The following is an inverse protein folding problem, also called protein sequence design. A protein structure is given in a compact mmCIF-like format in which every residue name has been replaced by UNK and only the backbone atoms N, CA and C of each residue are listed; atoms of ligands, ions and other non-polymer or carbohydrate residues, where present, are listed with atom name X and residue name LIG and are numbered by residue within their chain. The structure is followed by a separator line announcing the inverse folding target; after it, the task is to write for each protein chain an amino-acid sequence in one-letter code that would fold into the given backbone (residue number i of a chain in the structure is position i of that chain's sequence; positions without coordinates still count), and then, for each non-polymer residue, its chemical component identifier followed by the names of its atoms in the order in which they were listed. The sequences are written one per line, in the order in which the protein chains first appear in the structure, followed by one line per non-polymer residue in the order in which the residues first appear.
data_IF_210712621636
#
_entry.id   IF_210712621636
#
_cell.length_a   1.000
_cell.length_b   1.000
_cell.length_c   1.000
_cell.angle_alpha   90.00
_cell.angle_beta   90.00
_cell.angle_gamma   90.00
#
_symmetry.space_group_name_H-M   'P 1'
#
loop_
_entity.id
_entity.type
_entity.pdbx_description
1 polymer ?
#
# COMPACT_ATOMS: atom_id res chain seq x y z
N UNK A 1 19.37 -9.89 9.34
CA UNK A 1 18.03 -9.25 8.73
C UNK A 1 16.59 -9.35 8.92
N UNK A 2 15.43 -8.35 8.55
CA UNK A 2 14.33 -9.02 9.35
C UNK A 2 13.91 -9.77 8.38
N UNK A 3 12.95 -10.78 9.42
CA UNK A 3 12.72 -12.49 8.92
C UNK A 3 11.03 -12.41 8.72
N UNK A 4 10.16 -12.06 7.70
CA UNK A 4 9.19 -12.06 7.73
C UNK A 4 7.97 -13.17 8.37
N UNK A 5 8.78 -14.03 8.27
CA UNK A 5 7.80 -15.55 9.66
C UNK A 5 7.91 -15.13 10.62
N UNK A 6 9.25 -14.53 11.40
CA UNK A 6 8.83 -13.64 13.26
C UNK A 6 7.68 -13.16 13.13
N UNK A 7 6.98 -12.64 12.13
CA UNK A 7 5.77 -11.48 12.57
C UNK A 7 4.30 -12.53 12.41
N UNK A 8 4.44 -13.24 11.96
CA UNK A 8 3.46 -14.57 11.47
C UNK A 8 3.19 -15.47 12.18
N UNK A 9 4.31 -15.60 13.46
CA UNK A 9 3.97 -16.63 14.38
C UNK A 9 2.51 -16.02 15.17
N UNK A 10 1.91 -17.47 15.51
CA UNK A 10 1.27 -17.83 16.96
C UNK A 10 1.70 -17.85 18.10
N UNK A 11 0.96 -17.54 19.27
CA UNK A 11 1.30 -18.16 20.81
C UNK A 11 0.97 -19.53 20.85
N UNK A 12 1.47 -19.94 22.35
CA UNK A 12 1.20 -20.90 22.79
C UNK A 12 -0.29 -21.77 22.53
N UNK A 13 -1.19 -20.62 22.72
CA UNK A 13 -3.09 -20.95 22.61
C UNK A 13 -3.07 -20.94 20.93
N UNK A 14 -2.07 -20.52 19.87
CA UNK A 14 -2.73 -20.51 18.58
C UNK A 14 -3.62 -19.04 18.23
N UNK A 15 -3.38 -18.38 19.13
CA UNK A 15 -3.65 -16.96 18.66
C UNK A 15 -2.69 -16.02 17.74
N UNK A 16 -3.29 -15.37 17.24
CA UNK A 16 -2.00 -14.12 16.55
C UNK A 16 -1.34 -12.91 17.34
N UNK A 17 0.37 -13.08 17.24
CA UNK A 17 0.97 -12.14 18.13
C UNK A 17 0.82 -10.76 17.43
N UNK A 18 0.25 -9.84 18.32
CA UNK A 18 0.28 -8.28 17.96
C UNK A 18 1.61 -7.68 17.94
N UNK A 19 2.05 -7.57 16.63
CA UNK A 19 3.68 -6.94 16.65
C UNK A 19 3.07 -5.08 16.78
N UNK A 20 4.25 -4.54 17.40
CA UNK A 20 4.40 -2.82 17.46
C UNK A 20 5.68 -2.60 16.77
N UNK A 21 5.28 -1.89 15.79
CA UNK A 21 6.71 -1.51 15.16
C UNK A 21 6.31 0.31 15.96
N UNK A 22 7.60 0.90 16.61
CA UNK A 22 7.84 1.97 17.30
C UNK A 22 8.82 2.63 16.29
N UNK A 23 7.76 4.18 15.26
CA UNK A 23 8.60 4.62 14.82
C UNK A 23 9.01 6.20 15.10
N UNK A 24 9.13 5.97 16.57
CA UNK A 24 9.05 7.50 17.34
C UNK A 24 10.23 8.63 16.13
N UNK A 25 11.48 7.88 16.06
CA UNK A 25 12.43 8.59 15.24
C UNK A 25 11.89 8.61 13.93
N UNK A 26 11.54 7.59 13.48
CA UNK A 26 11.10 7.64 11.82
C UNK A 26 10.42 9.01 11.18
N UNK A 27 8.88 9.28 12.57
CA UNK A 27 8.35 10.02 12.52
C UNK A 27 8.72 11.46 11.67
N UNK A 28 9.74 12.17 12.36
CA UNK A 28 10.29 13.01 12.02
C UNK A 28 11.17 13.13 10.62
N UNK A 29 10.66 12.18 10.07
CA UNK A 29 11.46 11.64 8.87
C UNK A 29 10.31 11.17 7.61
N UNK A 30 9.37 11.90 6.99
CA UNK A 30 8.34 11.34 6.38
C UNK A 30 8.90 10.38 5.34
N UNK A 31 9.81 10.94 4.49
CA UNK A 31 10.41 10.38 3.46
C UNK A 31 11.02 9.08 3.21
N UNK A 32 11.54 8.52 4.65
CA UNK A 32 12.43 7.85 5.06
C UNK A 32 10.93 6.38 5.54
N UNK A 33 9.99 7.18 6.27
CA UNK A 33 8.98 6.26 6.78
C UNK A 33 8.08 5.77 5.67
N UNK A 34 7.55 6.45 5.02
CA UNK A 34 7.09 5.69 3.65
C UNK A 34 8.22 5.19 2.88
N UNK A 35 9.19 5.39 2.28
CA UNK A 35 10.27 4.43 1.56
C UNK A 35 10.58 2.66 1.93
N UNK A 36 10.72 3.07 3.96
CA UNK A 36 10.75 2.19 4.64
C UNK A 36 9.19 1.11 4.55
N UNK A 37 8.52 1.37 4.88
CA UNK A 37 7.21 1.00 4.86
C UNK A 37 6.74 0.29 3.56
N UNK A 38 7.12 0.83 2.56
CA UNK A 38 6.76 1.00 1.00
C UNK A 38 7.59 -0.99 0.63
N UNK A 39 9.14 -0.68 1.31
CA UNK A 39 10.13 -1.47 1.53
C UNK A 39 9.67 -2.79 1.82
N UNK A 40 8.79 -3.01 3.16
CA UNK A 40 8.30 -3.55 3.58
C UNK A 40 7.04 -4.73 3.53
N UNK A 41 6.56 -3.70 2.70
CA UNK A 41 5.14 -3.99 1.67
C UNK A 41 5.27 -5.17 0.61
N UNK A 42 6.37 -4.94 0.08
CA UNK A 42 7.16 -4.99 -0.94
C UNK A 42 7.82 -6.38 -1.03
N UNK A 43 8.91 -6.27 0.09
CA UNK A 43 9.37 -7.46 0.91
C UNK A 43 8.26 -8.72 1.66
N UNK A 44 7.18 -8.14 2.10
CA UNK A 44 6.16 -9.23 2.06
C UNK A 44 5.20 -9.81 0.94
N UNK A 45 4.93 -9.00 0.03
CA UNK A 45 4.54 -9.55 -1.46
C UNK A 45 5.37 -10.35 -2.19
N UNK A 46 7.00 -10.09 -1.88
CA UNK A 46 7.95 -11.50 -2.99
C UNK A 46 8.09 -12.37 -1.58
N UNK A 47 8.16 -12.17 -0.59
CA UNK A 47 8.58 -13.48 0.38
C UNK A 47 7.01 -14.65 0.19
N UNK A 48 6.16 -13.75 0.55
CA UNK A 48 4.71 -15.08 0.86
C UNK A 48 3.99 -15.69 -0.25
N UNK A 49 4.16 -17.04 0.08
CA UNK A 49 3.02 -17.73 -1.40
C UNK A 49 1.73 -17.41 -1.36
N UNK A 50 0.95 -17.24 -2.70
CA UNK A 50 -0.18 -16.80 -3.21
C UNK A 50 -1.05 -17.87 -1.86
N UNK A 51 -2.35 -17.68 -0.98
CA UNK A 51 -2.76 -17.87 -0.47
C UNK A 51 -4.38 -18.28 -0.32
N UNK A 52 -4.89 -18.13 -1.55
CA UNK A 52 -5.61 -18.27 -2.30
C UNK A 52 -7.08 -16.92 -1.41
N UNK A 53 -8.51 -17.95 -0.82
CA UNK A 53 -9.25 -17.57 -0.48
C UNK A 53 -9.53 -18.12 1.19
N UNK A 54 -8.74 -17.27 2.20
CA UNK A 54 -8.20 -17.99 3.60
C UNK A 54 -9.52 -17.69 4.59
N UNK A 55 -10.51 -18.24 5.17
CA UNK A 55 -11.13 -17.44 6.36
C UNK A 55 -10.84 -16.48 7.28
N UNK A 56 -9.39 -16.72 7.17
CA UNK A 56 -8.65 -15.58 8.29
C UNK A 56 -7.37 -15.06 7.34
N UNK A 57 -6.89 -13.87 7.68
CA UNK A 57 -5.57 -13.25 7.00
C UNK A 57 -4.50 -14.27 7.87
N UNK A 58 -3.64 -14.25 7.27
CA UNK A 58 -2.73 -14.77 7.78
C UNK A 58 -1.53 -13.50 8.57
N UNK A 59 -1.70 -12.52 7.99
CA UNK A 59 -1.06 -10.91 8.52
C UNK A 59 -2.16 -9.96 8.13
N UNK A 60 -2.36 -9.00 9.66
CA UNK A 60 -3.16 -7.80 9.18
C UNK A 60 -2.17 -6.58 9.47
N UNK A 61 -1.69 -5.48 8.40
CA UNK A 61 -1.15 -4.69 8.61
C UNK A 61 -2.20 -3.28 9.19
N UNK A 62 -1.88 -2.55 10.20
CA UNK A 62 -2.28 -1.62 10.40
C UNK A 62 -1.46 0.19 10.34
N UNK A 63 -2.02 0.74 9.27
CA UNK A 63 -1.01 1.70 9.03
C UNK A 63 -2.23 2.93 10.12
N UNK A 64 -0.99 3.28 11.01
CA UNK A 64 -1.65 4.43 11.95
C UNK A 64 -1.14 5.70 10.93
N UNK A 65 -1.66 6.72 10.89
CA UNK A 65 -1.66 8.41 10.43
C UNK A 65 -0.78 8.19 8.95
N UNK A 66 -2.15 7.52 8.26
CA UNK A 66 -1.58 7.29 6.91
C UNK A 66 -1.13 8.47 6.04
N UNK A 67 -1.39 10.02 6.66
CA UNK A 67 -0.87 11.31 5.99
C UNK A 67 0.45 11.24 5.42
N UNK A 68 1.17 10.41 6.38
CA UNK A 68 2.76 10.31 6.35
C UNK A 68 3.13 9.62 5.18
N UNK A 69 2.48 8.60 4.74
CA UNK A 69 2.81 7.67 3.58
C UNK A 69 2.38 8.45 2.24
N UNK A 70 1.13 9.33 2.17
CA UNK A 70 0.52 9.84 1.10
C UNK A 70 1.19 11.55 1.01
N UNK A 71 1.08 12.23 2.03
CA UNK A 71 1.37 13.45 1.57
C UNK A 71 2.51 14.31 0.86
N UNK A 72 2.74 14.76 0.00
CA UNK A 72 3.96 15.28 -1.06
C UNK A 72 4.62 13.85 -1.61
N UNK A 73 3.81 12.84 -1.60
CA UNK A 73 4.57 11.47 -2.42
C UNK A 73 4.18 11.53 -3.75
N UNK A 74 5.11 11.52 -4.78
CA UNK A 74 5.61 11.65 -5.78
C UNK A 74 4.11 10.41 -6.54
N UNK A 75 3.42 10.65 -7.83
CA UNK A 75 2.97 9.86 -8.28
C UNK A 75 3.33 8.53 -8.41
N UNK A 76 3.97 8.86 -8.63
CA UNK A 76 5.34 6.89 -9.18
C UNK A 76 4.61 6.24 -8.01
N UNK A 77 5.09 7.49 -6.44
CA UNK A 77 5.06 6.45 -5.07
C UNK A 77 3.81 5.82 -5.36
N UNK A 78 3.02 6.86 -5.04
CA UNK A 78 1.55 6.47 -5.34
C UNK A 78 1.31 5.06 -5.93
N UNK A 79 1.47 5.35 -7.64
CA UNK A 79 0.77 3.75 -8.20
C UNK A 79 1.49 2.87 -7.36
N UNK A 80 2.88 2.57 -7.11
CA UNK A 80 2.95 1.63 -6.70
C UNK A 80 2.77 1.04 -5.14
N UNK A 81 2.22 2.01 -4.57
CA UNK A 81 1.94 1.55 -3.17
C UNK A 81 0.41 0.96 -3.62
N UNK A 82 -0.39 1.70 -4.51
CA UNK A 82 -1.87 1.06 -4.67
C UNK A 82 -1.23 -0.18 -5.42
N UNK A 83 -0.85 -0.68 -6.31
CA UNK A 83 -0.42 -2.01 -7.15
C UNK A 83 -0.09 -2.71 -5.69
N UNK A 84 0.56 -2.44 -4.38
CA UNK A 84 0.91 -3.38 -3.85
C UNK A 84 0.07 -3.71 -3.04
N UNK A 85 -0.60 -2.39 -2.33
CA UNK A 85 -1.95 -3.09 -1.46
C UNK A 85 -2.92 -4.12 -2.40
N UNK A 86 -3.40 -3.91 -3.77
CA UNK A 86 -3.75 -4.93 -4.95
C UNK A 86 -2.97 -6.35 -4.61
N UNK A 87 -2.01 -6.01 -4.53
CA UNK A 87 -1.19 -7.64 -4.75
C UNK A 87 -1.05 -8.39 -3.87
N UNK A 88 -1.23 -7.34 -2.44
CA UNK A 88 -0.60 -8.32 -1.45
C UNK A 88 -1.83 -8.86 -0.39
N UNK A 89 -3.15 -8.57 -0.97
CA UNK A 89 -4.84 -9.33 -0.70
C UNK A 89 -4.65 -11.10 -1.10
N UNK A 90 -3.99 -11.13 -2.14
CA UNK A 90 -3.46 -12.62 -2.97
C UNK A 90 -2.73 -13.20 -2.04
N UNK A 91 -2.27 -12.56 -1.22
CA UNK A 91 -1.11 -13.38 -0.20
C UNK A 91 -1.62 -13.49 0.86
N UNK A 92 -2.79 -13.05 1.19
CA UNK A 92 -3.80 -13.38 2.44
C UNK A 92 -3.16 -12.36 3.34
N UNK A 93 -3.13 -10.91 3.25
CA UNK A 93 -2.71 -9.98 4.00
C UNK A 93 -3.49 -9.11 4.34
N UNK A 94 -4.26 -8.85 4.97
CA UNK A 94 -4.89 -7.20 4.84
C UNK A 94 -4.50 -6.29 5.62
N UNK A 95 -4.77 -5.03 4.98
CA UNK A 95 -4.13 -3.60 4.61
C UNK A 95 -5.11 -2.77 6.02
N UNK A 96 -5.13 -2.00 6.93
CA UNK A 96 -5.93 -1.55 7.52
C UNK A 96 -5.34 0.16 7.55
N UNK A 97 -5.55 1.35 7.17
CA UNK A 97 -5.49 2.69 7.19
C UNK A 97 -5.99 3.42 7.97
N UNK A 98 -5.61 3.59 9.27
CA UNK A 98 -6.18 4.00 10.37
C UNK A 98 -5.72 6.20 9.88
N UNK A 99 -6.78 6.62 9.60
CA UNK A 99 -6.97 8.36 9.67
C UNK A 99 -7.78 9.00 10.32
N UNK A 100 -7.36 10.24 10.87
CA UNK A 100 -8.56 10.92 11.49
C UNK A 100 -8.89 11.47 10.61
N UNK A 101 -8.26 12.24 9.27
CA UNK A 101 -9.19 12.52 8.02
C UNK A 101 -9.13 11.58 7.06
N UNK A 102 -10.35 11.33 6.36
CA UNK A 102 -10.55 10.85 5.14
C UNK A 102 -9.80 10.95 4.00
N UNK A 103 -9.56 12.55 3.93
CA UNK A 103 -8.79 13.28 2.75
C UNK A 103 -7.29 13.05 2.62
N UNK A 104 -6.70 12.38 3.43
CA UNK A 104 -5.38 12.00 4.05
C UNK A 104 -4.99 10.68 3.14
N UNK A 105 -5.91 9.98 2.44
CA UNK A 105 -5.78 8.85 1.75
C UNK A 105 -6.52 9.23 0.25
N UNK A 106 -5.57 9.11 -0.79
CA UNK A 106 -5.78 9.24 -1.89
C UNK A 106 -6.92 8.44 -2.70
N UNK A 107 -7.90 9.03 -3.44
CA UNK A 107 -9.09 8.41 -4.15
C UNK A 107 -8.76 7.04 -4.62
N UNK A 108 -7.80 7.07 -5.37
CA UNK A 108 -7.47 5.53 -5.97
C UNK A 108 -6.89 4.80 -5.17
N UNK A 109 -6.16 4.85 -3.65
CA UNK A 109 -6.33 4.16 -2.52
C UNK A 109 -7.43 3.79 -2.14
N UNK A 110 -8.41 4.49 -1.66
CA UNK A 110 -9.39 4.54 -1.27
C UNK A 110 -10.34 3.61 -1.96
N UNK A 111 -10.36 3.62 -3.46
CA UNK A 111 -10.94 2.66 -3.94
C UNK A 111 -10.66 1.43 -3.98
N UNK A 112 -9.17 1.09 -3.84
CA UNK A 112 -8.98 -0.05 -3.48
C UNK A 112 -9.46 -1.18 -1.96
N UNK A 113 -9.62 0.09 -1.25
CA UNK A 113 -10.46 -0.70 0.27
C UNK A 113 -11.99 -1.09 0.17
N UNK A 114 -12.14 -2.16 0.68
CA UNK A 114 -13.58 -2.33 0.36
C UNK A 114 -14.31 -2.63 1.96
N UNK A 115 -13.49 -2.58 3.09
CA UNK A 115 -14.19 -2.54 4.30
C UNK A 115 -13.68 -1.04 4.83
N UNK A 116 -14.66 -0.32 5.76
CA UNK A 116 -14.97 0.57 6.37
C UNK A 116 -15.34 0.80 7.33
N UNK A 117 -14.55 1.27 8.46
CA UNK A 117 -14.98 2.08 9.77
C UNK A 117 -14.86 3.43 9.87
N UNK A 118 -16.09 4.05 9.93
CA UNK A 118 -15.68 5.80 10.16
C UNK A 118 -16.53 6.13 11.44
N UNK A 119 -15.83 6.70 12.80
CA UNK A 119 -16.21 7.20 13.57
C UNK A 119 -16.84 8.46 13.23
N UNK A 120 -17.46 9.31 14.79
CA UNK A 120 -17.67 10.18 14.55
C UNK A 120 -16.24 11.50 13.74
N UNK A 121 -17.13 12.17 12.93
CA UNK A 121 -16.80 13.55 11.83
C UNK A 121 -17.32 14.92 12.36
N UNK A 122 -16.44 15.51 13.04
CA UNK A 122 -17.10 17.13 13.41
C UNK A 122 -16.83 17.90 12.34
N UNK A 123 -17.68 18.57 12.09
CA UNK A 123 -17.99 19.30 10.76
C UNK A 123 -17.86 20.87 11.30
N UNK A 124 -16.82 21.73 11.53
CA UNK A 124 -16.77 23.04 11.77
C UNK A 124 -16.56 24.36 10.53
N UNK A 125 -15.82 23.47 9.62
CA UNK A 125 -15.12 24.06 8.47
C UNK A 125 -16.24 23.49 6.88
N UNK A 126 -15.87 24.52 5.68
CA UNK A 126 -15.93 23.95 4.45
C UNK A 126 -14.84 22.70 4.21
N UNK A 127 -14.18 22.31 4.70
CA UNK A 127 -12.88 21.54 4.41
C UNK A 127 -13.52 20.14 5.13
N UNK A 128 -14.05 20.49 6.39
CA UNK A 128 -14.52 19.16 7.54
C UNK A 128 -15.79 18.81 6.76
N UNK A 129 -16.68 19.54 6.14
CA UNK A 129 -18.06 19.25 5.35
C UNK A 129 -18.02 18.64 4.05
N UNK A 130 -16.44 18.94 3.34
CA UNK A 130 -16.16 18.08 2.00
C UNK A 130 -15.76 16.53 2.65
N UNK A 131 -14.89 16.87 3.70
CA UNK A 131 -14.22 15.16 4.38
C UNK A 131 -15.91 14.57 5.38
N UNK A 132 -16.85 14.85 5.28
CA UNK A 132 -17.86 14.01 5.78
C UNK A 132 -18.62 13.80 4.66
N UNK A 133 -18.48 14.69 3.45
CA UNK A 133 -19.22 14.19 1.92
C UNK A 133 -18.82 12.79 1.48
N UNK A 134 -17.14 13.30 0.93
CA UNK A 134 -16.49 12.03 1.02
C UNK A 134 -16.74 11.17 1.50
N UNK A 135 -16.72 10.79 3.13
CA UNK A 135 -16.83 9.33 3.87
C UNK A 135 -17.77 9.23 3.62
N UNK A 136 -19.01 9.57 3.42
CA UNK A 136 -20.52 8.97 3.17
C UNK A 136 -20.01 8.33 1.97
N UNK A 137 -20.20 9.11 1.06
CA UNK A 137 -20.19 8.56 -0.45
C UNK A 137 -18.80 7.65 -0.99
N UNK A 138 -18.32 6.65 0.08
CA UNK A 138 -17.55 5.96 0.07
C UNK A 138 -18.38 4.40 0.48
N UNK A 139 -19.38 5.16 0.96
CA UNK A 139 -20.00 4.15 1.39
C UNK A 139 -21.07 3.46 0.93
N UNK A 140 -21.51 2.17 1.37
CA UNK A 140 -23.16 1.67 0.57
C UNK A 140 -24.27 2.67 0.90
N UNK A 141 -25.40 3.27 0.56
CA UNK A 141 -26.07 3.81 0.80
C UNK A 141 -27.25 2.68 1.90
N UNK A 142 -27.47 3.21 2.97
CA UNK A 142 -28.70 2.97 3.70
C UNK A 142 -29.85 3.15 3.34
N UNK A 143 -31.25 2.56 3.21
CA UNK A 143 -32.68 3.70 2.93
C UNK A 143 -33.04 4.11 4.00
N UNK A 144 -32.80 3.12 5.46
CA UNK A 144 -32.95 3.36 6.86
C UNK A 144 -32.54 5.25 6.97
N UNK A 145 -31.26 5.49 6.68
CA UNK A 145 -31.03 7.03 6.91
C UNK A 145 -29.78 7.36 6.34
N UNK A 146 -29.78 8.73 6.19
CA UNK A 146 -28.66 9.07 5.38
C UNK A 146 -27.38 8.86 5.88
N UNK A 147 -26.52 8.73 5.52
CA UNK A 147 -25.22 8.26 6.02
C UNK A 147 -24.38 9.70 6.63
N UNK A 148 -24.78 10.78 5.79
CA UNK A 148 -23.77 12.23 5.79
C UNK A 148 -24.57 12.85 7.40
N UNK A 149 -25.38 12.49 7.34
CA UNK A 149 -25.98 13.32 8.83
C UNK A 149 -25.48 12.52 9.63
N UNK A 150 -25.62 10.57 9.60
CA UNK A 150 -25.29 10.29 10.55
C UNK A 150 -23.87 9.90 11.18
N UNK A 151 -23.39 10.51 10.54
CA UNK A 151 -21.81 10.65 10.66
C UNK A 151 -21.46 11.59 11.59
N UNK A 152 -22.27 12.97 11.45
CA UNK A 152 -21.90 13.91 12.29
C UNK A 152 -22.76 14.03 13.69
N UNK A 153 -23.94 13.19 13.28
CA UNK A 153 -24.69 12.74 14.81
C UNK A 153 -24.07 11.45 16.02
N UNK A 154 -22.80 11.20 15.67
CA UNK A 154 -22.31 9.91 16.30
C UNK A 154 -21.65 10.44 16.99
N UNK A 155 -21.93 9.63 18.67
CA UNK A 155 -21.67 10.12 19.84
C UNK A 155 -20.05 8.98 19.90
N UNK A 156 -19.84 9.31 21.04
CA UNK A 156 -18.53 8.60 20.79
C UNK A 156 -19.21 7.20 21.94
N UNK A 157 -17.96 6.28 20.98
CA UNK A 157 -17.98 4.78 20.94
C UNK A 157 -18.90 4.12 20.18
N UNK A 158 -19.34 4.99 18.97
CA UNK A 158 -19.96 4.83 17.68
C UNK A 158 -19.63 5.27 16.33
N UNK A 159 -19.63 4.10 15.71
CA UNK A 159 -19.19 3.98 14.03
C UNK A 159 -20.25 3.47 13.08
N UNK A 160 -20.56 3.96 12.06
CA UNK A 160 -20.63 3.66 10.78
C UNK A 160 -19.95 2.43 10.18
N UNK A 161 -20.62 1.51 10.20
CA UNK A 161 -19.33 0.11 9.17
C UNK A 161 -20.00 -0.24 8.22
N UNK A 162 -19.44 -0.48 7.13
CA UNK A 162 -19.40 -1.10 5.74
C UNK A 162 -18.12 -2.07 5.68
N UNK A 163 -18.74 -3.46 5.74
CA UNK A 163 -18.07 -4.56 5.00
C UNK A 163 -17.98 -5.32 4.01
N UNK A 164 -17.18 -6.41 3.32
CA UNK A 164 -17.52 -6.55 2.55
C UNK A 164 -18.54 -8.09 2.77
N UNK A 165 -18.99 -8.60 1.70
CA UNK A 165 -19.97 -9.88 1.80
C UNK A 165 -18.87 -11.28 1.20
N UNK A 166 -19.67 -12.12 1.00
CA UNK A 166 -19.04 -12.91 0.81
C UNK A 166 -18.92 -13.27 -0.67
N UNK A 167 -19.24 -12.52 -1.31
CA UNK A 167 -18.61 -11.68 -2.71
C UNK A 167 -18.18 -10.51 -2.89
N UNK A 168 -17.08 -10.24 -1.86
CA UNK A 168 -16.53 -9.01 -2.13
C UNK A 168 -17.35 -7.84 -2.21
N UNK A 169 -18.84 -7.80 -2.15
CA UNK A 169 -19.26 -6.50 -2.87
C UNK A 169 -19.81 -6.01 -1.18
N UNK A 170 -19.42 -4.82 -1.10
CA UNK A 170 -20.14 -3.56 0.31
C UNK A 170 -21.28 -4.42 0.56
N UNK A 171 -21.53 -4.37 1.97
CA UNK A 171 -22.77 -4.23 2.36
C UNK A 171 -23.25 -2.93 2.87
N UNK A 172 -24.53 -2.76 2.86
CA UNK A 172 -25.18 -2.09 3.31
C UNK A 172 -24.63 -1.32 4.47
N UNK A 173 -24.65 -0.21 4.47
CA UNK A 173 -23.77 0.97 5.92
C UNK A 173 -25.10 0.68 7.10
N UNK A 174 -24.14 0.24 8.01
CA UNK A 174 -24.67 0.11 9.72
C UNK A 174 -24.51 1.04 10.73
N UNK A 175 -25.19 1.60 11.49
CA UNK A 175 -24.59 2.15 12.55
C UNK A 175 -24.51 0.57 13.74
N UNK A 176 -23.21 1.70 14.44
CA UNK A 176 -22.85 -0.07 15.60
C UNK A 176 -22.09 0.60 16.67
N UNK A 177 -21.96 0.04 17.77
CA UNK A 177 -21.11 0.57 18.82
C UNK A 177 -20.50 -0.43 18.98
N UNK A 178 -19.29 0.37 19.45
CA UNK A 178 -17.88 -0.21 18.90
C UNK A 178 -17.02 -0.61 20.84
N UNK A 179 -17.11 -1.90 21.53
CA UNK A 179 -16.36 -1.72 22.38
C UNK A 179 -14.99 -1.36 22.36
N UNK A 180 -14.61 -0.57 23.47
CA UNK A 180 -13.48 0.32 23.62
C UNK A 180 -12.43 -1.18 24.68
N UNK A 181 -11.20 -1.52 23.59
CA UNK A 181 -10.87 -2.42 24.00
C UNK A 181 -9.83 -1.77 25.54
N UNK A 182 -9.76 -3.10 27.00
CA UNK A 182 -9.18 -2.57 28.01
C UNK A 182 -7.82 -2.09 27.68
N UNK A 183 -7.85 -0.91 27.62
CA UNK A 183 -6.31 -0.23 27.12
C UNK A 183 -6.01 0.80 28.85
N UNK A 184 -4.79 1.16 28.84
CA UNK A 184 -4.11 1.63 29.81
C UNK A 184 -3.95 3.37 29.35
N UNK A 185 -4.60 4.20 29.70
CA UNK A 185 -3.94 5.91 29.67
C UNK A 185 -2.49 6.15 30.32
N UNK A 186 -1.96 6.06 29.23
CA UNK A 186 -0.51 6.84 28.93
C UNK A 186 0.49 5.62 28.75
N UNK A 187 2.15 6.39 28.49
CA UNK A 187 2.95 5.07 27.86
C UNK A 187 2.92 3.81 28.50
N UNK A 188 3.58 3.03 27.69
CA UNK A 188 4.16 1.49 28.64
C UNK A 188 5.43 2.40 28.76
N UNK A 189 5.80 2.15 30.44
CA UNK A 189 7.41 2.42 31.54
C UNK A 189 8.50 1.88 30.31
N UNK A 190 9.10 1.73 30.97
CA UNK A 190 10.81 1.68 30.23
C UNK A 190 10.95 0.19 30.48
N UNK A 191 10.60 -0.07 32.43
CA UNK A 191 10.77 -1.22 32.59
C UNK A 191 9.76 -2.28 32.47
N UNK A 192 8.44 -2.06 31.96
CA UNK A 192 7.82 -2.91 31.43
C UNK A 192 8.27 -3.36 30.05
N UNK A 193 8.60 -2.35 29.55
CA UNK A 193 8.68 -2.43 27.52
C UNK A 193 9.68 -3.42 27.75
N UNK A 194 10.81 -3.03 28.63
CA UNK A 194 12.02 -4.23 28.71
C UNK A 194 11.72 -5.49 29.13
N UNK A 195 10.99 -5.38 30.37
CA UNK A 195 10.34 -6.84 30.66
C UNK A 195 9.68 -7.49 29.26
N UNK A 196 8.91 -7.09 28.78
CA UNK A 196 8.45 -7.32 27.55
C UNK A 196 9.05 -8.10 25.93
N UNK A 197 10.34 -7.32 25.96
CA UNK A 197 11.39 -7.63 24.84
C UNK A 197 11.98 -8.76 25.73
N UNK A 198 12.88 -8.75 26.87
CA UNK A 198 13.87 -9.63 27.49
C UNK A 198 12.74 -11.21 27.75
N UNK A 199 11.35 -11.12 27.65
CA UNK A 199 10.41 -12.63 27.78
C UNK A 199 10.29 -12.77 25.90
N UNK A 200 10.35 -11.90 25.19
CA UNK A 200 9.98 -12.14 23.62
C UNK A 200 10.53 -13.61 23.67
N UNK A 201 10.12 -13.79 22.43
CA UNK A 201 10.61 -15.16 21.83
C UNK A 201 11.57 -15.27 20.73
N UNK A 202 11.73 -13.45 20.25
CA UNK A 202 12.86 -13.02 19.32
C UNK A 202 13.68 -12.49 20.22
N UNK A 203 13.90 -12.45 21.24
CA UNK A 203 14.80 -12.09 22.20
C UNK A 203 16.42 -12.40 21.65
N UNK A 204 17.55 -11.95 21.68
CA UNK A 204 19.01 -11.92 21.25
C UNK A 204 19.08 -12.91 19.41
N UNK A 205 17.76 -12.30 18.63
CA UNK A 205 17.73 -11.80 17.15
C UNK A 205 17.97 -10.44 17.06
N UNK A 206 17.26 -9.94 17.40
CA UNK A 206 17.07 -8.40 16.87
C UNK A 206 17.24 -7.13 18.18
N UNK A 207 18.57 -7.72 19.08
CA UNK A 207 19.10 -7.00 19.78
C UNK A 207 20.02 -6.05 19.87
N UNK A 208 20.63 -6.75 18.42
CA UNK A 208 22.04 -6.16 18.30
C UNK A 208 21.77 -4.90 17.01
N UNK A 209 21.69 -4.07 17.23
CA UNK A 209 22.11 -2.05 16.48
C UNK A 209 22.85 -3.03 14.91
N UNK A 210 22.19 -2.95 14.12
CA UNK A 210 23.15 -3.51 12.60
C UNK A 210 23.29 -2.65 11.81
N UNK A 211 24.41 -1.81 12.13
CA UNK A 211 24.58 -0.78 11.21
C UNK A 211 24.80 -1.08 9.90
N UNK A 212 23.96 -0.57 8.37
CA UNK A 212 24.33 -1.34 7.33
C UNK A 212 25.03 -0.12 6.41
N UNK A 213 25.93 -0.61 5.62
CA UNK A 213 26.40 0.55 4.66
C UNK A 213 25.38 1.10 3.67
N UNK A 214 25.06 2.24 4.29
CA UNK A 214 24.42 3.67 3.13
C UNK A 214 24.45 3.29 1.91
N UNK A 215 22.72 3.47 1.18
CA UNK A 215 23.18 3.95 -0.59
C UNK A 215 24.11 5.18 -0.70
N UNK A 216 24.07 6.11 0.53
CA UNK A 216 24.82 7.11 0.27
C UNK A 216 26.58 6.98 0.29
N UNK A 217 26.87 6.04 1.09
CA UNK A 217 28.10 5.37 1.24
C UNK A 217 28.54 4.64 -0.04
N UNK A 218 27.83 3.90 -0.61
CA UNK A 218 27.94 2.77 -1.90
C UNK A 218 27.83 3.93 -3.25
N UNK A 219 27.05 4.99 -2.77
CA UNK A 219 26.91 5.92 -4.34
C UNK A 219 28.59 6.64 -3.81
N UNK A 220 28.92 7.17 -3.07
CA UNK A 220 29.88 7.87 -2.87
C UNK A 220 31.30 6.95 -3.34
N UNK A 221 31.23 5.36 -2.68
CA UNK A 221 32.46 4.69 -3.22
C UNK A 221 32.53 4.55 -4.61
N UNK A 222 31.24 4.24 -4.80
CA UNK A 222 31.19 4.12 -6.38
C UNK A 222 31.24 5.81 -7.12
N UNK A 223 31.29 6.67 -7.18
CA UNK A 223 32.26 8.07 -7.51
C UNK A 223 33.54 7.82 -6.94
N UNK A 224 33.90 7.36 -5.89
CA UNK A 224 35.37 7.89 -5.99
C UNK A 224 36.31 6.68 -6.66
N UNK A 225 35.66 5.58 -6.68
CA UNK A 225 36.23 4.33 -7.66
C UNK A 225 36.27 4.65 -9.17
N UNK A 226 35.33 5.47 -9.45
CA UNK A 226 34.74 6.13 -11.07
C UNK A 226 36.02 7.30 -10.93
N UNK A 227 36.61 7.68 -10.07
CA UNK A 227 37.12 9.20 -9.98
C UNK A 227 38.81 8.80 -9.85
N UNK A 228 39.45 7.38 -9.38
CA UNK A 228 40.26 6.86 -9.63
C UNK A 228 40.82 6.10 -10.69
N UNK A 229 39.82 5.32 -11.11
CA UNK A 229 40.38 5.01 -12.71
C UNK A 229 40.41 6.07 -13.75
N UNK A 230 39.78 6.96 -13.43
CA UNK A 230 40.08 8.15 -14.16
C UNK A 230 41.54 8.53 -13.81
N UNK A 231 42.46 8.45 -13.08
CA UNK A 231 43.81 9.08 -12.66
C UNK A 231 45.10 7.95 -12.29
N UNK A 232 44.22 7.23 -13.12
CA UNK A 232 45.84 6.40 -13.24
C UNK A 232 46.34 6.43 -14.32
N UNK A 233 47.69 7.05 -14.80
CA UNK A 233 48.65 7.45 -15.63
C UNK A 233 47.74 6.12 -17.00
N UNK A 234 48.04 6.26 -18.49
CA UNK A 234 47.85 5.67 -19.71
C UNK A 234 49.22 4.87 -19.07
N UNK A 235 49.48 3.47 -18.61
CA UNK A 235 50.42 2.17 -18.80
C UNK A 235 50.87 2.11 -20.38
N UNK A 236 52.09 2.74 -20.75
CA UNK A 236 52.52 2.30 -22.33
C UNK A 236 52.25 1.15 -22.48
N UNK A 237 51.50 0.63 -23.51
CA UNK A 237 52.27 -0.56 -24.25
C UNK A 237 51.80 -1.99 -24.15
N UNK A 238 50.47 -2.13 -24.20
CA UNK A 238 51.09 -3.54 -25.08
C UNK A 238 49.95 -3.47 -26.57
N UNK A 239 49.83 -3.23 -27.40
CA UNK A 239 49.03 -3.74 -28.57
C UNK A 239 48.27 -4.74 -28.43
N UNK A 240 47.15 -5.42 -28.24
CA UNK A 240 46.40 -5.73 -28.22
C UNK A 240 44.97 -5.63 -29.59
N UNK A 241 45.25 -6.41 -30.59
CA UNK A 241 43.95 -6.36 -31.11
C UNK A 241 42.76 -6.22 -30.84
N UNK A 242 41.66 -5.41 -31.02
CA UNK A 242 40.38 -5.24 -30.31
C UNK A 242 39.66 -5.56 -31.90
N UNK A 243 38.55 -6.70 -31.53
CA UNK A 243 37.92 -6.53 -33.45
C UNK A 243 36.57 -5.53 -33.19
N UNK A 244 36.92 -5.03 -34.15
CA UNK A 244 35.95 -3.46 -34.67
C UNK A 244 34.28 -3.97 -34.86
N UNK A 245 34.40 -5.28 -34.37
CA UNK A 245 32.40 -5.77 -34.32
C UNK A 245 31.88 -5.20 -33.12
N UNK A 246 32.24 -5.33 -32.01
CA UNK A 246 31.13 -5.63 -30.89
C UNK A 246 30.79 -4.45 -30.47
N UNK A 247 31.78 -3.02 -30.52
CA UNK A 247 31.57 -1.83 -30.23
C UNK A 247 30.67 -1.10 -30.95
N UNK A 248 30.42 -0.95 -32.62
CA UNK A 248 29.76 -0.47 -33.27
C UNK A 248 27.83 -0.93 -32.99
N UNK A 249 27.88 -2.34 -32.62
CA UNK A 249 26.42 -2.66 -32.62
C UNK A 249 26.09 -1.96 -31.54
N UNK A 250 26.51 -2.22 -30.32
CA UNK A 250 25.98 -1.35 -29.00
C UNK A 250 25.39 -0.30 -28.99
N UNK A 251 26.46 0.83 -29.61
CA UNK A 251 25.94 2.04 -30.07
C UNK A 251 24.55 2.53 -31.10
N UNK A 252 24.48 1.94 -31.95
CA UNK A 252 23.63 2.13 -33.07
C UNK A 252 22.04 1.54 -32.17
N UNK A 253 22.02 0.55 -31.60
CA UNK A 253 20.80 0.46 -30.53
C UNK A 253 20.51 1.36 -29.56
N UNK A 254 21.58 2.44 -28.90
CA UNK A 254 21.31 3.14 -27.88
C UNK A 254 21.02 4.46 -28.12
N UNK A 255 20.97 5.36 -29.44
CA UNK A 255 21.49 6.48 -29.87
C UNK A 255 20.67 6.38 -31.23
N UNK A 256 20.27 5.92 -32.15
CA UNK A 256 19.71 6.33 -33.37
C UNK A 256 20.45 6.67 -34.70
N UNK A 257 20.39 6.24 -35.43
CA UNK A 257 21.22 6.45 -36.81
C UNK A 257 20.82 7.87 -36.90
N UNK A 258 21.92 8.97 -37.06
CA UNK A 258 21.55 10.57 -37.64
C UNK A 258 22.27 10.14 -38.64
N UNK A 259 21.60 9.93 -39.75
CA UNK A 259 22.49 9.98 -41.41
C UNK A 259 23.10 11.58 -42.01
N UNK A 260 24.31 11.15 -42.41
CA UNK A 260 24.46 12.59 -42.49
C UNK A 260 24.37 12.90 -43.91
N UNK A 261 23.27 13.32 -43.86
CA UNK A 261 23.09 14.69 -45.62
C UNK A 261 21.64 15.21 -44.87
N UNK A 262 21.27 16.08 -44.47
CA UNK A 262 20.08 16.64 -44.47
C UNK A 262 19.43 17.20 -45.69
N UNK A 263 18.35 16.23 -46.05
CA UNK A 263 17.49 16.59 -47.04
C UNK A 263 15.96 15.98 -46.50
N UNK A 264 14.73 17.64 -46.72
CA UNK A 264 13.84 17.87 -46.08
C UNK A 264 12.81 16.77 -47.89
N UNK A 265 11.99 15.65 -47.33
CA UNK A 265 10.67 15.46 -48.39
C UNK A 265 9.46 15.16 -47.51
N UNK A 266 8.52 16.14 -47.73
CA UNK A 266 7.64 15.93 -47.86
C UNK A 266 6.94 15.47 -49.07
N UNK A 267 5.57 14.39 -48.54
CA UNK A 267 5.00 14.32 -49.74
C UNK A 267 3.84 12.68 -49.59
N UNK A 268 2.72 12.24 -48.51
CA UNK A 268 1.57 12.37 -49.00
C UNK A 268 1.17 11.38 -49.77
N UNK A 269 -0.07 11.22 -50.12
CA UNK A 269 -0.88 9.63 -50.74
C UNK A 269 -1.47 8.57 -49.45
N UNK A 270 -2.15 8.41 -49.60
CA UNK A 270 -3.92 8.10 -49.70
C UNK A 270 -3.86 6.30 -50.03
N UNK A 271 -5.39 6.36 -49.07
CA UNK A 271 -6.22 5.54 -50.03
C UNK A 271 -6.41 4.00 -49.70
N UNK A 272 -7.18 3.83 -48.46
CA UNK A 272 -8.68 2.41 -48.77
C UNK A 272 -8.40 1.33 -49.00
N UNK A 273 -8.85 0.96 -48.54
CA UNK A 273 -9.46 -0.60 -47.78
C UNK A 273 -10.52 -1.14 -47.12
N UNK A 274 -11.70 -0.53 -47.31
CA UNK A 274 -13.03 -0.62 -46.62
C UNK A 274 -13.35 -2.26 -45.96
N UNK A 275 -14.04 -2.39 -44.62
CA UNK A 275 -15.32 -3.02 -44.46
C UNK A 275 -15.35 -4.16 -43.37
N UNK A 276 -16.01 -3.90 -42.25
CA UNK A 276 -17.44 -4.59 -42.15
C UNK A 276 -17.67 -5.35 -40.32
N UNK A 277 -18.14 -4.34 -39.19
CA UNK A 277 -19.05 -5.24 -38.27
C UNK A 277 -19.93 -5.52 -38.83
N UNK A 278 -20.75 -6.08 -37.89
CA UNK A 278 -21.01 -7.08 -36.42
C UNK A 278 -22.19 -7.58 -37.20
N UNK A 279 -22.85 -8.64 -35.87
CA UNK A 279 -22.89 -8.54 -34.56
C UNK A 279 -23.64 -10.13 -33.67
N UNK A 280 -23.72 -10.13 -32.41
CA UNK A 280 -24.22 -11.16 -31.60
C UNK A 280 -23.98 -11.33 -30.08
N UNK A 281 -24.75 -11.30 -29.13
CA UNK A 281 -26.55 -11.16 -28.92
C UNK A 281 -26.10 -10.70 -27.22
N UNK A 282 -26.52 -9.82 -26.62
CA UNK A 282 -26.79 -9.55 -25.37
C UNK A 282 -28.79 -9.87 -25.57
N UNK A 283 -29.21 -10.90 -24.48
CA UNK A 283 -30.09 -10.43 -24.04
C UNK A 283 -30.56 -11.49 -23.08
N UNK A 284 -31.36 -10.80 -22.26
CA UNK A 284 -32.15 -11.99 -20.88
C UNK A 284 -31.90 -12.72 -20.12
N UNK A 285 -32.03 -12.68 -18.68
CA UNK A 285 -32.58 -12.97 -18.03
C UNK A 285 -33.15 -11.91 -16.92
N UNK A 286 -34.28 -11.84 -16.67
CA UNK A 286 -35.06 -10.55 -15.35
C UNK A 286 -35.95 -11.52 -14.61
N UNK A 287 -35.64 -11.32 -13.21
CA UNK A 287 -37.14 -11.71 -12.56
C UNK A 287 -36.80 -12.80 -11.54
N UNK A 288 -36.57 -12.97 -10.19
CA UNK A 288 -37.53 -12.07 -9.04
C UNK A 288 -37.30 -12.35 -7.22
N UNK A 289 -38.07 -11.73 -6.88
CA UNK A 289 -38.07 -11.62 -5.70
C UNK A 289 -38.08 -13.12 -4.76
N UNK A 290 -37.23 -12.44 -3.50
CA UNK A 290 -37.76 -13.49 -2.17
C UNK A 290 -37.03 -13.10 -0.63
N UNK A 291 -38.22 -12.62 -0.13
CA UNK A 291 -38.31 -12.44 0.77
C UNK A 291 -37.41 -13.43 1.85
N UNK A 292 -36.84 -12.75 2.93
CA UNK A 292 -36.90 -12.77 4.42
C UNK A 292 -36.18 -12.74 5.72
N UNK A 293 -36.61 -12.21 6.41
CA UNK A 293 -36.13 -12.32 8.11
C UNK A 293 -35.05 -11.64 8.41
N UNK A 294 -35.18 -10.58 9.36
CA UNK A 294 -34.68 -9.85 10.16
C UNK A 294 -33.47 -10.37 11.03
N UNK A 295 -32.53 -10.67 11.36
CA UNK A 295 -31.60 -10.78 12.64
C UNK A 295 -30.60 -9.99 12.99
N UNK A 296 -30.33 -9.34 13.87
CA UNK A 296 -29.38 -8.44 14.98
C UNK A 296 -28.18 -9.56 14.84
N UNK A 297 -27.42 -9.04 14.26
CA UNK A 297 -25.95 -9.52 14.64
C UNK A 297 -25.00 -8.73 15.36
N UNK A 298 -25.14 -9.28 16.78
CA UNK A 298 -23.94 -8.61 17.76
C UNK A 298 -22.45 -8.93 16.60
N UNK A 299 -22.04 -7.90 16.42
CA UNK A 299 -20.19 -8.06 15.81
C UNK A 299 -19.34 -8.17 17.40
N UNK A 300 -19.09 -9.50 17.14
CA UNK A 300 -17.94 -10.03 18.16
C UNK A 300 -16.91 -9.50 17.10
N UNK A 301 -15.77 -8.98 17.41
CA UNK A 301 -14.55 -8.87 17.06
C UNK A 301 -13.48 -9.80 17.94
N UNK A 302 -12.57 -10.53 17.35
CA UNK A 302 -11.73 -11.41 17.63
C UNK A 302 -10.44 -11.17 16.70
#
# INVERSE_FOLDING_TARGET
MLDIKDWMRTDTNGKGVINILSAEKLYQMPKLYAASLLWMLSELYEQLPEAGDLEKPKLVFFFDETHLLFNDAPQVLLDKIEQVIRLIRSKGVDVWFVSQNPSDIPDNVLGQLGNRVQHALRAFTPKDQKAVKAAAQTMRANPAFDTEKAIQELGTGEALISFLDAKGSPSVVERAMVIAPCSRMGPVTEDERNGLINHSPVYGKYEDDVDRESAYEMLQKGFQASTEQQNNPPAKGKEVAVDDGILGGLKDILFGTTGPRGGKKRWCGANNGEKRRPPGDESDCAWDVGEFAGGEKKISQT
#
